data_IF_283067335976
#
_entry.id   IF_283067335976
#
_cell.length_a   1.000
_cell.length_b   1.000
_cell.length_c   1.000
_cell.angle_alpha   90.00
_cell.angle_beta   90.00
_cell.angle_gamma   90.00
#
_symmetry.space_group_name_H-M   'P 1'
#
loop_
_entity.id
_entity.type
_entity.pdbx_description
1 polymer ?
#
# COMPACT_ATOMS: atom_id res chain seq x y z
N UNK A 1 -16.44 1.42 7.65
CA UNK A 1 -15.55 0.88 7.43
C UNK A 1 -14.33 2.13 6.78
N UNK A 2 -14.80 3.43 6.48
CA UNK A 2 -14.15 4.58 5.98
C UNK A 2 -13.60 5.51 6.87
N UNK A 3 -14.24 5.51 7.93
CA UNK A 3 -13.80 6.43 9.04
C UNK A 3 -13.13 5.18 9.91
N UNK A 4 -13.10 3.97 9.93
CA UNK A 4 -12.08 2.96 10.92
C UNK A 4 -10.69 3.17 9.97
N UNK A 5 -10.95 3.45 8.92
CA UNK A 5 -9.54 3.19 7.51
C UNK A 5 -8.57 4.32 7.71
N UNK A 6 -9.77 5.50 7.74
CA UNK A 6 -8.31 6.87 8.39
C UNK A 6 -8.60 7.21 9.59
N UNK A 7 -9.01 6.41 10.76
CA UNK A 7 -8.33 6.20 11.90
C UNK A 7 -7.17 5.62 11.81
N UNK A 8 -7.16 4.20 11.30
CA UNK A 8 -6.29 3.49 11.54
C UNK A 8 -4.95 4.20 10.55
N UNK A 9 -5.00 4.74 9.44
CA UNK A 9 -4.27 5.43 8.88
C UNK A 9 -3.44 6.68 9.62
N UNK A 10 -4.31 7.22 10.19
CA UNK A 10 -3.92 8.71 10.80
C UNK A 10 -3.23 8.10 11.95
N UNK A 11 -3.53 6.46 13.18
CA UNK A 11 -3.10 6.35 14.18
C UNK A 11 -1.46 6.22 13.68
N UNK A 12 -1.42 5.12 12.34
CA UNK A 12 -0.17 4.47 11.97
C UNK A 12 0.71 6.31 11.64
N UNK A 13 -0.26 6.48 10.85
CA UNK A 13 1.05 8.20 10.54
C UNK A 13 1.55 8.95 12.26
N UNK A 14 0.59 9.01 13.09
CA UNK A 14 1.19 9.27 13.78
C UNK A 14 2.06 8.74 15.22
N UNK A 15 2.65 7.57 14.44
CA UNK A 15 3.27 6.85 15.81
C UNK A 15 4.46 7.37 16.09
N UNK A 16 4.97 7.00 17.06
CA UNK A 16 5.83 7.14 17.88
C UNK A 16 7.08 6.65 17.42
N UNK A 17 7.32 5.80 16.54
CA UNK A 17 8.19 5.01 16.04
C UNK A 17 8.47 5.92 14.83
N UNK A 18 9.95 6.12 14.31
CA UNK A 18 9.93 7.32 13.25
C UNK A 18 10.18 6.53 11.85
N UNK A 19 10.36 4.94 12.01
CA UNK A 19 10.99 4.28 11.09
C UNK A 19 9.54 3.36 10.60
N UNK A 20 8.90 3.37 11.22
CA UNK A 20 7.11 2.95 11.72
C UNK A 20 6.12 3.85 10.65
N UNK A 21 6.32 5.00 11.37
CA UNK A 21 5.60 6.07 10.55
C UNK A 21 5.62 6.39 9.20
N UNK A 22 7.10 6.38 8.58
CA UNK A 22 8.01 7.18 7.64
C UNK A 22 7.03 6.73 6.46
N UNK A 23 6.61 5.75 5.91
CA UNK A 23 5.29 5.38 5.16
C UNK A 23 4.01 6.09 5.37
N UNK A 24 3.34 5.98 6.26
CA UNK A 24 2.27 6.54 6.49
C UNK A 24 1.91 7.96 6.87
N UNK A 25 2.96 8.49 6.97
CA UNK A 25 3.41 9.73 7.09
C UNK A 25 3.31 10.50 5.84
N UNK A 26 4.13 9.78 4.74
CA UNK A 26 4.33 10.20 3.51
C UNK A 26 2.91 9.99 2.54
N UNK A 27 2.52 8.71 2.96
CA UNK A 27 0.92 8.45 2.26
C UNK A 27 0.37 9.62 2.85
N UNK A 28 0.04 10.21 3.97
CA UNK A 28 -1.05 11.30 4.29
C UNK A 28 -0.34 12.88 3.88
N UNK A 29 0.86 13.24 3.65
CA UNK A 29 1.37 14.00 2.96
C UNK A 29 1.27 14.11 1.31
N UNK A 30 1.18 12.88 0.73
CA UNK A 30 0.86 12.58 -0.59
C UNK A 30 -0.86 13.05 -0.67
N UNK A 31 -1.47 12.62 -0.20
CA UNK A 31 -2.95 12.56 -0.18
C UNK A 31 -3.19 14.09 0.14
N UNK A 32 -2.58 15.13 0.75
CA UNK A 32 -2.66 16.64 1.37
C UNK A 32 -2.07 17.68 0.11
N UNK A 33 -1.19 16.82 -0.50
CA UNK A 33 -0.56 17.45 -1.49
C UNK A 33 -1.52 17.93 -3.19
N UNK A 34 -2.31 16.75 -2.88
CA UNK A 34 -3.93 16.83 -3.78
C UNK A 34 -4.93 16.84 -3.43
N UNK A 35 -4.75 17.66 -2.43
CA UNK A 35 -5.89 17.97 -1.66
C UNK A 35 -7.03 17.03 -1.65
N UNK A 36 -6.65 15.81 -1.66
CA UNK A 36 -7.64 14.61 -1.21
C UNK A 36 -8.04 14.14 0.38
N UNK A 37 -6.99 14.85 0.83
CA UNK A 37 -7.43 14.29 2.10
C UNK A 37 -6.61 15.73 3.12
N UNK A 38 -7.47 15.82 4.71
CA UNK A 38 -7.44 16.29 5.52
C UNK A 38 -7.03 15.99 6.51
N UNK A 39 -5.33 16.32 7.18
CA UNK A 39 -5.38 15.32 8.51
C UNK A 39 -5.72 16.08 9.52
N UNK A 40 -6.19 15.13 10.55
CA UNK A 40 -6.30 15.45 12.17
C UNK A 40 -5.24 16.28 12.66
N UNK A 41 -5.64 17.20 13.75
CA UNK A 41 -4.81 17.16 14.28
C UNK A 41 -4.51 16.40 15.70
N UNK A 42 -5.50 15.27 15.95
CA UNK A 42 -5.42 14.71 17.26
C UNK A 42 -4.17 13.50 17.32
N UNK A 43 -3.81 13.26 18.00
CA UNK A 43 -2.68 12.63 18.61
C UNK A 43 -3.11 10.95 18.18
N UNK A 44 -2.01 10.12 18.43
CA UNK A 44 -2.32 8.94 18.68
C UNK A 44 -2.99 8.07 19.38
N UNK A 45 -2.78 8.90 20.19
CA UNK A 45 -3.59 8.33 21.69
C UNK A 45 -5.14 9.04 22.03
N UNK A 46 -5.09 10.10 21.10
CA UNK A 46 -6.40 10.31 21.03
C UNK A 46 -7.34 9.78 19.64
N UNK A 47 -6.74 9.43 18.93
CA UNK A 47 -7.49 8.54 17.73
C UNK A 47 -8.01 7.51 18.19
N UNK A 48 -6.48 6.63 19.34
CA UNK A 48 -7.31 5.31 19.98
C UNK A 48 -8.42 5.76 20.70
N UNK A 49 -9.05 6.83 21.29
CA UNK A 49 -9.56 6.86 21.98
C UNK A 49 -10.90 7.35 21.49
N UNK A 50 -10.68 7.71 19.99
CA UNK A 50 -11.96 7.98 19.34
C UNK A 50 -12.71 6.63 18.64
N UNK A 51 -11.30 5.97 18.05
CA UNK A 51 -11.82 4.36 17.72
C UNK A 51 -12.62 3.91 18.99
N UNK A 52 -11.98 3.83 20.23
CA UNK A 52 -12.82 2.53 21.05
C UNK A 52 -14.58 3.33 21.49
N UNK A 53 -14.68 4.89 20.90
CA UNK A 53 -15.68 5.10 21.29
C UNK A 53 -16.89 4.94 20.32
N UNK A 54 -16.32 4.60 19.07
CA UNK A 54 -16.93 4.33 17.56
C UNK A 54 -16.92 2.69 17.77
N UNK A 55 -16.80 2.19 18.82
CA UNK A 55 -16.38 0.39 18.50
C UNK A 55 -15.33 0.40 17.65
N UNK A 56 -14.85 0.56 17.57
CA UNK A 56 -13.28 0.37 16.56
C UNK A 56 -12.29 -0.36 17.77
N UNK A 57 -11.35 -1.38 17.09
CA UNK A 57 -10.38 -1.90 18.21
C UNK A 57 -9.02 -0.97 17.79
N UNK A 58 -8.96 -0.49 19.29
CA UNK A 58 -7.76 0.19 19.06
C UNK A 58 -6.57 -0.34 19.04
N UNK A 59 -5.73 -0.04 17.65
CA UNK A 59 -4.58 -0.99 18.15
C UNK A 59 -3.78 -1.09 19.12
N UNK A 60 -3.13 -2.90 19.38
CA UNK A 60 -2.21 -2.57 20.68
C UNK A 60 -0.63 -2.04 20.15
N UNK A 61 -0.36 -2.65 18.98
CA UNK A 61 0.99 -2.16 18.09
C UNK A 61 0.98 -1.67 17.13
N UNK A 62 2.28 -1.21 16.33
CA UNK A 62 1.95 -0.68 15.19
C UNK A 62 1.83 -1.98 13.78
N UNK A 63 2.26 -3.10 14.25
CA UNK A 63 1.87 -4.40 13.16
C UNK A 63 0.51 -4.52 13.41
N UNK A 64 0.06 -4.44 14.81
CA UNK A 64 -1.66 -4.79 15.05
C UNK A 64 -2.78 -3.92 13.93
N UNK A 65 -1.77 -2.53 13.88
CA UNK A 65 -2.60 -1.39 13.43
C UNK A 65 -2.54 -1.67 12.01
N UNK A 66 -1.23 -1.81 11.13
CA UNK A 66 -1.55 -2.45 9.98
C UNK A 66 -1.86 -3.37 9.45
N UNK A 67 -2.09 -4.47 10.05
CA UNK A 67 -2.78 -5.77 9.87
C UNK A 67 -4.43 -5.27 10.09
N UNK A 68 -4.74 -4.41 10.96
CA UNK A 68 -6.46 -4.28 10.88
C UNK A 68 -6.22 -3.02 9.71
N UNK A 69 -5.66 -2.47 8.97
CA UNK A 69 -6.25 -1.27 8.23
C UNK A 69 -5.65 -2.12 7.11
N UNK A 70 -4.93 -3.27 6.79
CA UNK A 70 -5.03 -3.97 5.62
C UNK A 70 -6.32 -5.04 5.25
N UNK A 71 -6.59 -5.33 5.96
CA UNK A 71 -7.77 -6.38 6.55
C UNK A 71 -9.48 -5.33 6.21
N UNK A 72 -9.27 -4.36 6.64
CA UNK A 72 -9.98 -3.14 6.36
C UNK A 72 -10.35 -2.23 4.58
N UNK A 73 -8.94 -2.27 4.52
CA UNK A 73 -8.87 -1.74 3.08
C UNK A 73 -9.55 -2.90 1.85
N UNK A 74 -8.83 -4.12 2.38
CA UNK A 74 -9.32 -5.55 1.62
C UNK A 74 -10.86 -5.55 1.38
N UNK A 75 -11.50 -5.67 2.62
CA UNK A 75 -12.72 -5.92 3.26
C UNK A 75 -13.50 -4.84 1.80
N UNK A 76 -13.03 -3.66 1.82
CA UNK A 76 -14.01 -2.47 0.90
C UNK A 76 -13.57 -2.68 -0.33
N UNK A 77 -12.20 -3.20 -1.12
CA UNK A 77 -12.20 -3.64 -2.52
C UNK A 77 -13.30 -4.85 -2.90
N UNK A 78 -13.45 -4.71 -4.18
CA UNK A 78 -14.54 -5.06 -4.89
C UNK A 78 -13.50 -6.80 -4.97
N UNK A 79 -14.29 -8.03 -4.88
CA UNK A 79 -13.44 -9.17 -4.63
C UNK A 79 -12.63 -9.69 -6.01
N UNK A 80 -13.32 -9.24 -7.17
CA UNK A 80 -12.30 -9.33 -8.61
C UNK A 80 -11.19 -8.42 -8.39
N UNK A 81 -11.30 -7.36 -8.17
CA UNK A 81 -9.85 -6.34 -7.71
C UNK A 81 -8.87 -7.25 -6.48
N UNK A 82 -9.63 -7.82 -5.63
CA UNK A 82 -8.38 -8.65 -4.47
C UNK A 82 -7.80 -9.70 -5.01
N UNK A 83 -8.63 -10.10 -6.03
CA UNK A 83 -8.14 -11.39 -6.80
C UNK A 83 -6.99 -10.89 -7.67
N UNK A 84 -7.50 -9.87 -8.54
CA UNK A 84 -6.15 -9.70 -9.60
C UNK A 84 -4.87 -8.97 -8.88
N UNK A 85 -5.33 -8.17 -7.82
CA UNK A 85 -3.84 -7.36 -7.11
C UNK A 85 -2.52 -8.87 -6.49
N UNK A 86 -3.45 -9.77 -6.00
CA UNK A 86 -3.07 -11.02 -6.00
C UNK A 86 -2.00 -12.07 -7.08
N UNK A 87 -3.02 -11.92 -7.94
CA UNK A 87 -2.61 -12.50 -9.10
C UNK A 87 -1.37 -11.97 -9.96
N UNK A 88 -1.37 -10.65 -9.80
CA UNK A 88 -0.49 -9.55 -10.71
C UNK A 88 1.09 -10.14 -9.70
N UNK A 89 0.72 -9.85 -8.10
CA UNK A 89 1.85 -10.10 -7.51
C UNK A 89 2.34 -11.60 -7.49
N UNK A 90 1.77 -12.34 -7.81
CA UNK A 90 2.48 -13.75 -8.00
C UNK A 90 3.38 -13.97 -9.18
N UNK A 91 2.09 -13.09 -10.61
CA UNK A 91 3.10 -13.50 -11.65
C UNK A 91 4.37 -12.61 -11.63
N UNK A 92 4.53 -11.38 -10.84
CA UNK A 92 5.35 -10.92 -10.56
C UNK A 92 6.73 -11.45 -10.02
N UNK A 93 6.22 -12.50 -8.78
CA UNK A 93 7.31 -13.37 -8.29
C UNK A 93 7.80 -14.23 -9.48
N UNK A 94 7.04 -14.67 -10.10
CA UNK A 94 7.06 -16.10 -11.12
C UNK A 94 8.09 -15.32 -12.37
N UNK A 95 8.20 -13.77 -12.83
CA UNK A 95 8.44 -13.53 -13.69
C UNK A 95 9.90 -13.15 -13.40
N UNK A 96 10.42 -12.74 -11.85
CA UNK A 96 11.78 -12.22 -11.29
C UNK A 96 12.36 -12.95 -10.36
N UNK A 97 11.57 -14.34 -10.30
CA UNK A 97 12.29 -15.63 -9.78
C UNK A 97 11.98 -16.79 -10.53
N UNK A 98 12.72 -17.09 -12.16
CA UNK A 98 11.94 -18.04 -12.84
C UNK A 98 12.43 -19.71 -12.19
N UNK A 99 13.71 -19.77 -11.75
CA UNK A 99 14.61 -20.55 -10.54
C UNK A 99 13.98 -21.19 -9.68
N UNK A 100 12.60 -20.35 -9.06
CA UNK A 100 11.86 -21.06 -7.76
C UNK A 100 10.76 -21.23 -8.15
N UNK A 101 10.51 -20.45 -9.47
CA UNK A 101 9.06 -21.18 -10.09
C UNK A 101 8.02 -22.30 -9.50
N UNK A 102 9.03 -23.16 -9.51
CA UNK A 102 8.59 -24.63 -8.75
C UNK A 102 8.18 -24.27 -7.34
N UNK A 103 8.84 -23.98 -6.86
CA UNK A 103 8.68 -23.85 -5.05
C UNK A 103 7.18 -22.63 -5.07
N UNK A 104 7.35 -21.99 -5.33
CA UNK A 104 6.06 -20.99 -5.51
C UNK A 104 4.14 -21.74 -6.50
N UNK A 105 4.87 -22.76 -7.12
CA UNK A 105 3.69 -23.65 -7.17
C UNK A 105 2.78 -24.61 -5.98
N UNK A 106 4.25 -24.43 -5.54
CA UNK A 106 3.62 -25.32 -4.23
C UNK A 106 3.17 -24.57 -2.74
N UNK A 107 3.85 -23.62 -2.68
CA UNK A 107 3.38 -22.23 -1.74
C UNK A 107 4.57 -21.43 -1.41
N UNK A 108 3.97 -20.21 -0.83
CA UNK A 108 4.46 -19.39 -0.71
C UNK A 108 5.55 -19.36 0.34
N UNK A 109 5.44 -20.26 1.46
CA UNK A 109 6.23 -20.62 2.58
C UNK A 109 7.19 -21.08 2.30
N UNK A 110 7.58 -22.53 0.92
CA UNK A 110 8.46 -22.88 0.53
C UNK A 110 8.95 -22.27 -0.94
N UNK A 111 8.84 -21.15 -1.75
CA UNK A 111 9.26 -20.45 -1.67
C UNK A 111 10.38 -19.34 -1.07
N UNK A 112 9.54 -18.84 -0.31
CA UNK A 112 10.67 -18.13 0.93
C UNK A 112 11.55 -18.83 1.29
N UNK A 113 11.63 -20.44 1.47
CA UNK A 113 12.63 -20.88 2.08
C UNK A 113 13.93 -21.20 0.85
N UNK A 114 13.62 -21.50 0.09
CA UNK A 114 14.50 -21.90 -1.65
C UNK A 114 15.23 -20.21 -1.74
N UNK A 115 14.75 -18.70 -1.23
CA UNK A 115 15.81 -17.65 -1.16
C UNK A 115 17.17 -17.70 -0.79
N UNK A 116 17.98 -17.39 -1.81
CA UNK A 116 19.41 -16.89 -1.33
C UNK A 116 19.04 -15.45 -0.74
N UNK A 117 20.05 -15.07 0.13
CA UNK A 117 20.49 -14.11 1.15
C UNK A 117 19.74 -12.94 0.34
N UNK A 118 20.34 -12.43 -1.09
CA UNK A 118 20.22 -11.78 -1.99
C UNK A 118 18.49 -11.67 -2.74
N UNK A 119 18.42 -12.87 -2.92
CA UNK A 119 16.75 -13.00 -3.73
C UNK A 119 16.13 -12.45 -2.42
N UNK A 120 16.01 -12.57 -1.56
CA UNK A 120 15.38 -12.49 -0.17
C UNK A 120 15.48 -11.20 0.02
N UNK A 121 16.20 -10.36 -0.04
CA UNK A 121 16.60 -8.88 -0.11
C UNK A 121 16.01 -7.89 -0.97
N UNK A 122 15.96 -8.83 -2.51
CA UNK A 122 14.97 -8.42 -3.53
C UNK A 122 13.72 -8.81 -3.40
N UNK A 123 13.26 -10.08 -2.73
CA UNK A 123 12.08 -10.39 -2.99
C UNK A 123 11.06 -9.43 -1.46
N UNK A 124 11.84 -9.14 -0.15
CA UNK A 124 11.61 -7.97 0.55
C UNK A 124 11.27 -6.57 -0.02
N UNK A 125 12.46 -6.25 -0.55
CA UNK A 125 11.98 -4.76 -1.20
C UNK A 125 10.72 -4.90 -2.08
N UNK A 126 10.75 -5.82 -2.99
CA UNK A 126 9.72 -5.49 -4.05
C UNK A 126 7.95 -5.88 -3.08
N UNK A 127 7.80 -6.60 -2.33
CA UNK A 127 7.12 -6.76 -1.45
C UNK A 127 6.68 -5.14 -0.68
N UNK A 128 7.68 -4.52 -0.26
CA UNK A 128 7.32 -3.49 0.63
C UNK A 128 6.71 -2.52 -0.49
N UNK A 129 7.07 -2.16 -1.39
CA UNK A 129 6.77 -1.33 -2.80
C UNK A 129 5.31 -1.75 -3.36
N UNK A 130 5.18 -2.92 -3.28
CA UNK A 130 3.84 -3.37 -3.98
C UNK A 130 2.90 -3.57 -2.60
N UNK A 131 3.38 -3.76 -1.34
CA UNK A 131 2.38 -3.42 -0.40
C UNK A 131 1.71 -1.85 -0.08
N UNK A 132 3.14 -0.79 -0.25
CA UNK A 132 2.93 0.68 -0.39
C UNK A 132 1.88 1.03 -1.51
N UNK A 133 1.98 0.41 -2.75
CA UNK A 133 1.26 0.72 -3.62
C UNK A 133 -0.13 0.16 -3.37
N UNK A 134 -0.28 -0.70 -3.16
CA UNK A 134 -1.75 -1.21 -3.01
C UNK A 134 -2.48 -0.67 -1.52
N UNK A 135 -2.11 0.06 -0.47
CA UNK A 135 -2.45 0.68 0.56
C UNK A 135 -2.68 1.99 0.09
N UNK A 136 -2.20 2.32 -0.63
CA UNK A 136 -2.06 3.86 -1.07
C UNK A 136 -3.28 4.25 -2.13
N UNK A 137 -3.11 2.92 -2.91
CA UNK A 137 -4.01 3.02 -4.11
C UNK A 137 -5.70 2.82 -3.44
N UNK A 138 -5.32 1.54 -2.37
CA UNK A 138 -6.78 1.35 -1.75
C UNK A 138 -7.46 2.27 -1.23
N UNK A 139 -6.54 2.87 -0.49
CA UNK A 139 -7.09 4.44 0.38
C UNK A 139 -7.97 5.31 -0.72
N UNK A 140 -6.69 5.55 -1.54
CA UNK A 140 -7.53 6.46 -2.66
C UNK A 140 -9.11 5.79 -3.27
N UNK A 141 -9.25 4.55 -3.54
CA UNK A 141 -10.24 4.20 -3.98
C UNK A 141 -11.03 4.59 -2.95
N UNK A 142 -11.08 3.90 -1.88
CA UNK A 142 -11.79 4.20 -0.06
C UNK A 142 -12.33 5.21 -0.31
N UNK A 143 -11.64 6.35 -0.45
CA UNK A 143 -11.97 8.14 -0.51
C UNK A 143 -12.86 8.39 -1.95
N UNK A 144 -12.34 8.00 -2.90
CA UNK A 144 -12.89 8.88 -4.15
C UNK A 144 -14.44 7.76 -4.65
N UNK A 145 -14.57 6.71 -3.52
CA UNK A 145 -16.01 5.72 -4.34
C UNK A 145 -16.92 7.02 -4.02
N UNK A 146 -17.08 7.69 -3.22
CA UNK A 146 -18.08 8.56 -2.84
C UNK A 146 -17.89 10.00 -3.28
N UNK A 147 -16.71 10.15 -3.60
CA UNK A 147 -16.62 11.91 -3.97
C UNK A 147 -16.05 12.06 -5.42
N UNK A 148 -16.13 11.50 -6.54
CA UNK A 148 -16.19 11.35 -7.91
C UNK A 148 -15.79 12.62 -8.55
N UNK A 149 -16.34 13.41 -8.18
CA UNK A 149 -15.45 15.03 -8.91
C UNK A 149 -14.45 15.18 -8.09
N UNK A 150 -14.12 15.05 -7.32
CA UNK A 150 -12.56 15.14 -6.71
C UNK A 150 -11.56 13.87 -7.06
N UNK A 151 -12.06 12.63 -6.60
CA UNK A 151 -10.90 11.58 -7.26
C UNK A 151 -10.98 11.45 -8.63
N UNK A 152 -10.17 11.93 -9.32
CA UNK A 152 -10.72 11.88 -11.36
C UNK A 152 -9.66 11.02 -11.44
N UNK A 153 -9.52 10.48 -12.57
CA UNK A 153 -8.69 9.65 -13.49
C UNK A 153 -7.49 10.20 -13.32
N UNK A 154 -7.27 11.64 -13.67
CA UNK A 154 -6.04 12.26 -14.03
C UNK A 154 -5.47 12.39 -12.41
N UNK A 155 -6.38 12.81 -11.36
CA UNK A 155 -5.95 12.71 -10.10
C UNK A 155 -5.24 11.71 -9.66
N UNK A 156 -5.90 10.41 -10.07
CA UNK A 156 -5.24 8.80 -9.83
C UNK A 156 -3.92 8.81 -10.31
N UNK A 157 -3.68 9.43 -11.35
CA UNK A 157 -2.38 9.13 -12.23
C UNK A 157 -1.57 9.85 -11.65
N UNK A 158 -1.72 11.20 -11.04
CA UNK A 158 -0.32 12.36 -10.51
C UNK A 158 -0.60 11.85 -8.97
N UNK A 159 -1.46 11.40 -8.20
CA UNK A 159 -1.08 10.55 -7.15
C UNK A 159 -0.25 9.37 -7.26
N UNK A 160 -0.53 8.65 -7.76
CA UNK A 160 0.33 7.38 -8.17
C UNK A 160 1.71 7.84 -8.57
N UNK A 161 1.81 8.51 -9.39
CA UNK A 161 3.43 9.00 -10.35
C UNK A 161 4.28 9.64 -8.74
N UNK A 162 3.44 10.62 -7.86
CA UNK A 162 4.25 11.06 -6.93
C UNK A 162 4.15 10.37 -5.89
N UNK A 163 3.47 9.08 -5.36
CA UNK A 163 3.66 7.81 -4.46
C UNK A 163 4.53 7.43 -5.10
N UNK A 164 4.97 7.13 -6.16
CA UNK A 164 6.15 6.12 -6.99
C UNK A 164 7.40 6.66 -6.49
N UNK A 165 7.65 7.87 -7.02
CA UNK A 165 9.19 8.58 -6.45
C UNK A 165 9.23 8.18 -5.18
N UNK A 166 8.15 8.94 -3.69
CA UNK A 166 8.58 8.96 -2.59
C UNK A 166 9.01 7.16 -1.89
N UNK A 167 8.14 6.18 -2.65
CA UNK A 167 8.09 4.88 -2.30
C UNK A 167 9.63 4.40 -2.72
N UNK A 168 9.77 5.09 -3.85
CA UNK A 168 11.42 4.32 -4.77
C UNK A 168 12.23 5.18 -3.67
N UNK A 169 12.41 5.96 -3.30
CA UNK A 169 13.40 6.44 -2.11
C UNK A 169 13.10 5.60 -0.69
N UNK A 170 12.30 5.63 -0.62
CA UNK A 170 12.00 4.70 0.90
C UNK A 170 12.41 3.54 0.92
N UNK A 171 12.12 2.57 0.06
CA UNK A 171 12.08 1.28 -0.26
C UNK A 171 13.92 0.83 -0.89
N UNK A 172 14.13 1.41 -1.32
CA UNK A 172 15.35 1.27 -2.61
C UNK A 172 17.08 1.89 -2.40
N UNK A 173 18.08 1.10 -2.52
CA UNK A 173 19.34 1.83 -2.56
C UNK A 173 19.09 2.85 -3.48
N UNK A 174 20.30 3.50 -4.09
CA UNK A 174 20.84 4.15 -5.31
C UNK A 174 20.85 3.14 -6.62
N UNK A 175 21.55 2.24 -6.08
CA UNK A 175 22.01 0.77 -7.12
C UNK A 175 20.64 0.64 -7.59
N UNK A 176 19.96 -0.05 -6.71
CA UNK A 176 18.76 -0.94 -7.08
C UNK A 176 17.74 0.48 -7.48
N UNK A 177 17.77 1.53 -7.23
CA UNK A 177 16.35 2.37 -8.51
C UNK A 177 17.65 2.73 -9.49
N UNK A 178 19.00 2.98 -9.69
CA UNK A 178 19.15 3.00 -11.21
C UNK A 178 18.99 1.39 -12.07
N UNK A 179 18.53 0.61 -11.38
CA UNK A 179 18.47 -0.79 -12.16
C UNK A 179 16.81 -1.13 -12.28
N UNK A 180 16.11 -0.68 -11.63
CA UNK A 180 14.55 -0.68 -11.15
C UNK A 180 13.99 0.42 -11.85
N UNK A 181 13.91 1.14 -11.61
CA UNK A 181 13.02 2.74 -11.87
C UNK A 181 12.01 2.33 -12.83
N UNK A 182 12.58 1.37 -13.91
CA UNK A 182 12.08 2.02 -15.48
C UNK A 182 10.91 0.85 -15.05
N UNK A 183 11.16 -0.96 -15.07
CA UNK A 183 10.69 -1.94 -14.73
C UNK A 183 9.34 -1.57 -13.38
N UNK A 184 9.74 -0.39 -12.52
CA UNK A 184 8.75 -0.01 -11.02
C UNK A 184 7.69 0.68 -11.67
N UNK A 185 8.29 1.60 -12.54
CA UNK A 185 7.41 2.57 -13.17
C UNK A 185 6.35 2.13 -14.53
N UNK A 186 6.60 0.83 -15.18
CA UNK A 186 5.85 0.30 -15.88
C UNK A 186 4.58 -0.49 -15.13
N UNK A 187 5.53 -1.10 -13.37
CA UNK A 187 4.42 -2.19 -12.43
C UNK A 187 3.56 -0.93 -12.00
N UNK A 188 3.83 0.44 -11.84
CA UNK A 188 3.30 1.21 -11.20
C UNK A 188 1.64 1.21 -12.51
N UNK A 189 1.76 1.73 -14.01
CA UNK A 189 1.12 2.09 -14.88
C UNK A 189 0.06 0.57 -14.87
N UNK A 190 0.32 -0.36 -14.37
CA UNK A 190 -0.30 -1.68 -14.25
C UNK A 190 -1.40 -1.66 -13.27
N UNK A 191 -0.70 -1.32 -11.70
CA UNK A 191 -1.35 -1.19 -10.85
C UNK A 191 -2.61 0.11 -10.82
N UNK A 192 -2.42 1.49 -11.30
CA UNK A 192 -3.32 2.54 -11.71
C UNK A 192 -4.40 2.00 -12.91
N UNK A 193 -3.88 1.25 -13.71
CA UNK A 193 -5.09 0.96 -14.59
C UNK A 193 -5.77 -0.52 -14.14
N UNK A 194 -5.26 -1.17 -13.09
CA UNK A 194 -6.38 -2.09 -12.61
C UNK A 194 -7.09 -1.29 -11.36
N UNK A 195 -6.39 -0.54 -10.88
CA UNK A 195 -7.44 0.39 -9.52
C UNK A 195 -8.61 1.35 -10.35
N UNK A 196 -8.16 2.07 -11.47
CA UNK A 196 -8.63 2.64 -12.31
C UNK A 196 -9.92 2.13 -12.78
N UNK A 197 -9.85 1.37 -13.61
CA UNK A 197 -11.03 -0.03 -13.98
C UNK A 197 -12.16 -0.22 -13.23
N UNK A 198 -12.27 -0.53 -11.64
CA UNK A 198 -12.52 -0.60 -10.42
C UNK A 198 -13.31 0.66 -10.17
N UNK A 199 -12.69 1.76 -10.21
CA UNK A 199 -13.30 2.94 -9.47
C UNK A 199 -14.27 3.39 -10.35
N UNK A 200 -13.45 4.20 -11.72
CA UNK A 200 -14.65 4.52 -13.10
C UNK A 200 -15.13 3.97 -13.95
N UNK A 201 -15.49 2.84 -13.91
CA UNK A 201 -16.06 1.71 -15.25
C UNK A 201 -16.85 1.13 -14.62
#
# INVERSE_FOLDING_TARGET
MKKEILYLTEYLAKSDSEQAKAFYELLVQTLVTFELYTPTKFTQAQISALMARQGFGAPSSYDVGVKALDAALEQTLPIPLQEAKKSLFMTLLTVNFPKKKSFLSVSLELFLSQLEPVEKSIYENLLAYVSGLNRALALFFVLGKEEASIFTPERLVAFGDALHVKLVELVFNEEEKALLSQGLKELLGVYLSLYGKYLYI
#
